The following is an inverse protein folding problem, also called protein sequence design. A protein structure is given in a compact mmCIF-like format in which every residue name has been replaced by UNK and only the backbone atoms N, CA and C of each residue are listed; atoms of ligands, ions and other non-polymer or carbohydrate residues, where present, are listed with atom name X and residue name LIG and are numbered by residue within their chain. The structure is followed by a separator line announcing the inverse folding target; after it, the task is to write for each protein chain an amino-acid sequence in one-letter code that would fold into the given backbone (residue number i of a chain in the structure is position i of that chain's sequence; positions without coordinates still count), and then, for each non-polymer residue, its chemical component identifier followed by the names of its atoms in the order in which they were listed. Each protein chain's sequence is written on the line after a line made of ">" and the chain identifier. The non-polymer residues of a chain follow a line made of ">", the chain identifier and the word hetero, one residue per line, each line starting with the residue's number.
data_IF_385242330641
#
_entry.id   IF_385242330641
#
_cell.length_a   1.000
_cell.length_b   1.000
_cell.length_c   1.000
_cell.angle_alpha   90.00
_cell.angle_beta   90.00
_cell.angle_gamma   90.00
#
_symmetry.space_group_name_H-M   'P 1'
#
loop_
_entity.id
_entity.type
_entity.pdbx_description
1 polymer ?
#
# COMPACT_ATOMS: atom_id res chain seq x y z
N UNK A 1 -15.39 98.58 12.37
CA UNK A 1 -14.19 97.56 11.37
C UNK A 1 -14.95 96.06 12.20
N UNK A 2 -15.71 94.96 11.60
CA UNK A 2 -15.47 93.80 12.38
C UNK A 2 -14.48 92.58 11.81
N UNK A 3 -13.79 92.45 12.29
CA UNK A 3 -12.42 91.26 11.62
C UNK A 3 -13.18 90.12 11.97
N UNK A 4 -13.17 89.21 10.82
CA UNK A 4 -13.78 87.63 10.68
C UNK A 4 -12.46 87.15 10.36
N UNK A 5 -12.21 86.14 11.22
CA UNK A 5 -11.37 84.91 11.03
C UNK A 5 -11.75 83.68 10.66
N UNK A 6 -11.52 83.58 9.63
CA UNK A 6 -11.80 82.09 9.22
C UNK A 6 -11.15 81.02 9.49
N UNK A 7 -11.49 80.04 10.65
CA UNK A 7 -10.99 78.84 10.72
C UNK A 7 -11.08 77.90 10.00
N UNK A 8 -10.29 77.78 8.79
CA UNK A 8 -10.32 76.35 8.20
C UNK A 8 -9.54 75.17 8.86
N UNK A 9 -10.78 74.58 9.48
CA UNK A 9 -10.29 72.63 9.62
C UNK A 9 -10.03 71.51 8.62
N UNK A 10 -8.74 71.12 8.35
CA UNK A 10 -8.27 70.26 7.32
C UNK A 10 -9.19 68.62 8.12
N UNK A 11 -9.75 68.46 6.97
CA UNK A 11 -10.67 66.95 6.87
C UNK A 11 -9.23 66.12 6.23
N UNK A 12 -8.58 65.71 6.86
CA UNK A 12 -7.76 64.60 6.26
C UNK A 12 -7.46 63.77 7.25
N UNK A 13 -8.12 62.70 7.71
CA UNK A 13 -7.85 61.41 8.39
C UNK A 13 -8.84 60.27 8.84
N UNK A 14 -9.45 59.95 7.42
CA UNK A 14 -10.08 58.60 7.70
C UNK A 14 -9.48 57.64 6.44
N UNK A 15 -9.11 58.10 4.99
CA UNK A 15 -9.17 57.23 4.28
C UNK A 15 -7.86 55.92 4.79
N UNK A 16 -6.75 56.25 5.57
CA UNK A 16 -5.38 55.62 5.38
C UNK A 16 -6.02 54.48 6.05
N UNK A 17 -6.45 54.24 6.80
CA UNK A 17 -6.67 52.99 7.64
C UNK A 17 -7.41 51.82 7.03
N UNK A 18 -8.39 52.23 5.95
CA UNK A 18 -9.12 51.61 4.62
C UNK A 18 -8.09 50.89 4.03
N UNK A 19 -7.25 51.66 3.92
CA UNK A 19 -6.10 51.12 2.58
C UNK A 19 -5.35 50.34 3.18
N UNK A 20 -4.59 50.48 4.34
CA UNK A 20 -4.06 49.87 5.44
C UNK A 20 -4.80 48.32 5.53
N UNK A 21 -5.94 48.09 6.11
CA UNK A 21 -6.35 47.02 6.27
C UNK A 21 -6.69 45.78 4.74
N UNK A 22 -6.66 46.43 3.53
CA UNK A 22 -7.14 46.01 2.47
C UNK A 22 -5.46 45.41 1.67
N UNK A 23 -4.97 46.17 2.24
CA UNK A 23 -3.37 46.21 1.59
C UNK A 23 -2.93 44.87 2.48
N UNK A 24 -2.93 44.54 3.19
CA UNK A 24 -2.75 43.76 4.23
C UNK A 24 -3.11 42.25 3.84
N UNK A 25 -4.42 42.28 4.07
CA UNK A 25 -4.83 40.80 3.68
C UNK A 25 -4.52 40.37 1.80
N UNK A 26 -4.39 40.97 1.12
CA UNK A 26 -3.36 40.28 -0.39
C UNK A 26 -2.31 39.84 -0.20
N UNK A 27 -1.52 40.76 0.87
CA UNK A 27 -0.20 40.34 1.29
C UNK A 27 -0.44 38.94 1.75
N UNK A 28 -1.02 38.90 2.91
CA UNK A 28 -1.20 37.77 4.00
C UNK A 28 -1.23 36.15 2.59
N UNK A 29 -2.55 36.74 2.53
CA UNK A 29 -3.24 35.62 1.17
C UNK A 29 -2.15 35.09 0.55
N UNK A 30 -0.99 36.03 -0.40
CA UNK A 30 -0.19 35.74 -1.43
C UNK A 30 1.05 34.65 -0.36
N UNK A 31 1.84 35.48 0.66
CA UNK A 31 2.34 34.62 1.52
C UNK A 31 1.52 33.21 1.81
N UNK A 32 0.76 33.23 2.06
CA UNK A 32 -0.13 31.65 2.47
C UNK A 32 0.17 30.91 1.26
N UNK A 33 -0.36 31.39 0.19
CA UNK A 33 -0.47 30.61 -0.94
C UNK A 33 1.09 29.98 -1.76
N UNK A 34 2.12 30.90 -1.19
CA UNK A 34 3.55 30.54 -1.68
C UNK A 34 4.05 29.99 -0.29
N UNK A 35 3.61 29.77 0.53
CA UNK A 35 4.10 29.12 1.89
C UNK A 35 3.72 27.75 1.27
N UNK A 36 2.40 27.17 0.82
CA UNK A 36 1.42 26.13 1.06
C UNK A 36 2.73 25.58 -0.69
N UNK A 37 2.65 26.61 -1.51
CA UNK A 37 3.34 26.17 -2.94
C UNK A 37 4.62 25.96 -2.86
N UNK A 38 5.59 26.37 -1.68
CA UNK A 38 6.98 25.82 -1.04
C UNK A 38 6.62 24.81 -0.26
N UNK A 39 5.91 24.75 0.49
CA UNK A 39 6.01 23.59 1.52
C UNK A 39 6.42 22.23 0.41
N UNK A 40 7.96 21.88 0.88
CA UNK A 40 8.39 20.53 0.27
C UNK A 40 7.01 19.61 0.32
N UNK A 41 6.73 18.95 -1.04
CA UNK A 41 6.26 17.55 -1.18
C UNK A 41 6.97 16.71 -0.16
N UNK A 42 7.14 16.56 0.89
CA UNK A 42 8.14 15.94 1.91
C UNK A 42 7.90 14.63 0.74
N UNK A 43 9.42 13.90 0.44
CA UNK A 43 9.54 13.09 -0.14
C UNK A 43 9.01 11.79 0.16
N UNK A 44 8.46 10.83 -0.41
CA UNK A 44 7.85 10.01 0.40
C UNK A 44 9.38 8.61 0.12
N UNK A 45 10.21 9.10 1.36
CA UNK A 45 11.31 8.26 1.36
C UNK A 45 11.08 6.76 1.74
N UNK A 46 9.90 5.75 1.13
CA UNK A 46 9.92 4.70 0.49
C UNK A 46 11.22 4.00 -0.18
N UNK A 47 12.09 3.98 0.48
CA UNK A 47 13.32 2.96 -0.34
C UNK A 47 12.73 1.75 -1.36
N UNK A 48 11.44 1.72 -1.27
CA UNK A 48 10.94 0.44 -2.63
C UNK A 48 9.65 1.35 -2.84
N UNK A 49 8.97 -0.03 -3.93
CA UNK A 49 7.34 0.35 -3.83
C UNK A 49 6.48 -0.66 -3.36
N UNK A 50 5.52 -1.00 -3.19
CA UNK A 50 4.48 -1.62 -2.56
C UNK A 50 4.34 -1.84 -1.11
N UNK A 51 4.69 -3.17 -0.28
CA UNK A 51 4.58 -3.55 0.83
C UNK A 51 5.59 -3.14 1.96
N UNK A 52 5.60 -2.03 3.11
CA UNK A 52 6.51 -2.09 4.02
C UNK A 52 7.11 -2.92 5.17
N UNK A 53 5.66 -3.91 5.01
CA UNK A 53 5.63 -4.57 6.55
C UNK A 53 4.63 -5.71 5.83
N UNK A 54 4.78 -6.82 6.23
CA UNK A 54 4.08 -7.94 6.06
C UNK A 54 3.97 -8.84 7.52
N UNK A 55 2.83 -9.63 7.85
CA UNK A 55 2.62 -10.36 9.05
C UNK A 55 3.65 -11.33 8.65
N UNK A 56 4.75 -11.91 9.46
CA UNK A 56 5.96 -12.98 9.53
C UNK A 56 5.09 -14.10 10.26
N UNK A 57 5.57 -15.70 9.66
CA UNK A 57 5.02 -16.73 10.41
C UNK A 57 6.26 -17.99 9.98
N UNK A 58 6.50 -18.25 10.70
CA UNK A 58 7.23 -19.63 10.13
C UNK A 58 7.36 -21.16 11.10
N UNK A 59 6.50 -21.83 10.41
CA UNK A 59 5.81 -22.90 11.51
C UNK A 59 7.32 -23.98 12.19
N UNK A 60 8.34 -23.65 11.04
CA UNK A 60 10.01 -24.12 11.72
C UNK A 60 10.24 -23.85 13.21
N UNK A 61 10.72 -22.36 12.95
CA UNK A 61 10.50 -22.08 13.80
C UNK A 61 9.75 -22.14 15.48
N UNK A 62 8.49 -22.18 15.08
CA UNK A 62 7.53 -22.42 16.06
C UNK A 62 7.57 -23.87 16.41
N UNK A 63 8.29 -24.77 16.50
CA UNK A 63 8.25 -25.71 16.64
C UNK A 63 9.69 -26.54 17.42
N UNK A 64 10.77 -25.35 16.87
CA UNK A 64 11.65 -25.17 17.79
C UNK A 64 11.70 -24.71 18.80
N UNK A 65 11.18 -23.52 19.06
CA UNK A 65 10.48 -22.74 20.31
C UNK A 65 9.82 -23.61 21.65
N UNK A 66 10.03 -23.97 22.63
CA UNK A 66 8.81 -23.94 23.32
C UNK A 66 7.81 -22.82 23.91
N UNK A 67 7.48 -21.98 23.39
CA UNK A 67 6.69 -20.79 23.48
C UNK A 67 5.36 -21.25 22.80
N UNK A 68 4.49 -20.11 23.13
CA UNK A 68 3.50 -19.96 22.01
C UNK A 68 3.61 -19.51 20.76
N UNK A 69 3.26 -19.77 19.61
CA UNK A 69 3.61 -19.78 18.32
C UNK A 69 2.65 -18.40 17.95
N UNK A 70 3.49 -17.60 17.73
CA UNK A 70 2.75 -16.19 17.92
C UNK A 70 3.23 -15.85 16.20
N UNK A 71 2.47 -15.18 15.53
CA UNK A 71 2.90 -14.72 14.43
C UNK A 71 3.44 -12.81 14.61
N UNK A 72 4.25 -12.63 13.62
CA UNK A 72 5.33 -11.30 14.17
C UNK A 72 4.76 -10.15 12.70
N UNK A 73 5.72 -8.72 12.75
CA UNK A 73 5.60 -8.17 11.67
C UNK A 73 6.86 -8.22 11.37
N UNK A 74 7.07 -8.52 10.12
CA UNK A 74 8.50 -8.76 9.48
C UNK A 74 8.80 -6.88 8.67
N UNK A 75 9.46 -6.01 8.76
CA UNK A 75 9.41 -5.30 7.75
C UNK A 75 10.32 -5.43 6.44
N UNK A 76 9.63 -5.00 5.57
CA UNK A 76 10.26 -5.90 3.95
C UNK A 76 11.06 -4.27 3.46
N UNK A 77 12.27 -4.66 3.50
CA UNK A 77 13.38 -3.74 2.84
C UNK A 77 14.03 -4.76 1.65
N UNK A 78 14.41 -3.30 0.73
CA UNK A 78 15.62 -3.81 -0.65
C UNK A 78 16.58 -4.05 -0.04
N UNK A 79 17.18 -4.77 -0.65
CA UNK A 79 19.13 -5.13 -0.16
C UNK A 79 19.67 -4.12 -0.58
N UNK A 80 19.34 -3.01 -1.47
CA UNK A 80 20.42 -1.88 -1.35
C UNK A 80 20.53 -0.80 -0.61
N UNK A 81 19.93 -0.81 0.76
CA UNK A 81 20.94 -0.40 1.70
C UNK A 81 21.44 -1.23 2.71
N UNK A 82 21.47 -2.18 2.41
CA UNK A 82 22.73 -2.94 3.01
C UNK A 82 24.42 -4.09 2.43
N UNK A 83 24.11 -3.86 1.21
CA UNK A 83 25.02 -4.45 0.17
C UNK A 83 25.66 -4.16 -0.81
N UNK A 84 24.99 -3.01 -1.37
CA UNK A 84 25.74 -2.02 -2.59
C UNK A 84 26.03 -3.24 -3.36
N UNK A 85 25.06 -4.33 -4.09
CA UNK A 85 24.84 -5.35 -4.88
C UNK A 85 24.55 -4.46 -6.16
N UNK A 86 25.60 -4.32 -7.41
CA UNK A 86 24.94 -3.53 -8.77
C UNK A 86 24.13 -4.05 -9.35
N UNK A 87 23.66 -5.45 -9.05
CA UNK A 87 22.56 -6.18 -9.26
C UNK A 87 20.88 -6.30 -8.69
N UNK A 88 20.87 -4.96 -7.59
CA UNK A 88 19.85 -5.06 -6.49
C UNK A 88 19.15 -3.79 -7.24
N UNK A 89 18.12 -3.66 -8.03
CA UNK A 89 17.76 -2.80 -8.97
C UNK A 89 16.58 -1.40 -7.46
N UNK A 90 17.12 -0.53 -7.49
CA UNK A 90 16.55 0.63 -6.43
C UNK A 90 14.83 0.47 -6.27
N UNK A 91 14.36 -0.49 -7.39
CA UNK A 91 12.79 -0.12 -7.61
C UNK A 91 12.64 -1.60 -7.17
N UNK A 92 12.43 -2.35 -6.26
CA UNK A 92 12.11 -3.91 -6.28
C UNK A 92 10.49 -3.19 -5.40
N UNK A 93 10.18 -4.28 -6.07
CA UNK A 93 8.25 -3.90 -5.83
C UNK A 93 7.80 -5.19 -4.49
N UNK A 94 8.21 -4.86 -3.35
CA UNK A 94 7.91 -5.25 -2.11
C UNK A 94 6.32 -5.87 -1.93
N UNK A 95 6.65 -7.02 -1.84
CA UNK A 95 5.18 -7.49 -1.26
C UNK A 95 4.65 -8.57 -0.33
N UNK A 96 3.86 -9.06 0.45
CA UNK A 96 3.79 -10.11 1.13
C UNK A 96 3.15 -11.38 0.45
N UNK A 97 3.51 -12.32 0.95
CA UNK A 97 2.57 -13.90 1.06
C UNK A 97 2.05 -14.50 2.35
N UNK A 98 1.54 -15.57 1.97
CA UNK A 98 1.46 -16.82 2.90
C UNK A 98 1.44 -18.01 1.73
N UNK A 99 1.54 -18.79 2.57
CA UNK A 99 1.82 -20.66 2.30
C UNK A 99 1.26 -21.44 3.33
N UNK A 100 0.45 -22.43 2.91
CA UNK A 100 -0.45 -23.57 3.43
C UNK A 100 -0.70 -24.81 2.86
N UNK A 101 -0.30 -26.11 4.24
CA UNK A 101 -0.74 -27.01 3.11
C UNK A 101 -2.55 -26.91 3.29
N UNK A 102 -2.58 -27.92 2.50
CA UNK A 102 -3.90 -28.25 2.62
C UNK A 102 -4.27 -29.63 2.82
N UNK A 103 -4.37 -29.68 4.45
CA UNK A 103 -4.54 -30.61 4.93
C UNK A 103 -5.88 -31.86 4.94
N UNK A 104 -7.30 -31.13 4.82
CA UNK A 104 -8.82 -31.38 4.09
C UNK A 104 -9.33 -30.04 3.84
N UNK A 105 -10.58 -30.08 3.42
CA UNK A 105 -10.90 -28.86 2.25
C UNK A 105 -11.83 -28.07 3.55
N UNK A 106 -11.46 -28.04 4.68
CA UNK A 106 -11.86 -26.93 5.86
C UNK A 106 -10.34 -26.91 6.67
N UNK A 107 -9.49 -27.46 6.40
CA UNK A 107 -8.04 -27.61 7.66
C UNK A 107 -7.17 -26.93 6.78
N UNK A 108 -6.76 -25.91 6.96
CA UNK A 108 -5.56 -25.11 6.65
C UNK A 108 -4.33 -25.03 7.71
N UNK A 109 -2.99 -25.80 7.38
CA UNK A 109 -1.85 -26.05 7.89
C UNK A 109 -0.94 -24.69 7.40
N UNK A 110 -1.27 -24.00 8.29
CA UNK A 110 -0.08 -22.43 8.02
C UNK A 110 1.36 -22.77 8.36
N UNK A 111 2.27 -22.35 6.94
CA UNK A 111 3.59 -22.97 6.79
C UNK A 111 4.54 -21.39 7.16
N UNK A 112 4.11 -20.55 6.41
CA UNK A 112 4.84 -19.37 6.61
C UNK A 112 3.96 -18.28 5.60
N UNK A 113 4.86 -17.68 6.13
CA UNK A 113 4.05 -15.81 6.10
C UNK A 113 5.44 -14.77 6.25
N UNK A 114 5.47 -13.67 5.11
CA UNK A 114 6.60 -12.69 5.31
C UNK A 114 6.51 -11.98 4.01
N UNK A 115 7.30 -11.33 3.85
CA UNK A 115 7.90 -10.25 2.77
C UNK A 115 7.84 -11.43 0.99
N UNK A 116 7.78 -10.93 0.53
CA UNK A 116 7.85 -11.30 -1.35
C UNK A 116 8.35 -10.18 -1.77
N UNK A 117 9.37 -10.56 -3.47
CA UNK A 117 10.25 -9.58 -3.91
C UNK A 117 9.27 -9.94 -5.59
N UNK A 118 9.19 -8.59 -5.97
CA UNK A 118 8.76 -8.59 -7.54
C UNK A 118 7.96 -9.63 -8.33
N UNK A 119 7.56 -10.20 -7.78
CA UNK A 119 6.29 -10.49 -8.43
C UNK A 119 4.88 -10.30 -8.81
N UNK A 120 4.80 -10.09 -10.43
CA UNK A 120 4.37 -8.80 -11.35
C UNK A 120 2.73 -9.47 -11.31
N UNK A 121 2.20 -10.71 -11.13
CA UNK A 121 0.89 -11.73 -10.88
C UNK A 121 0.04 -10.59 -9.60
N UNK A 122 0.96 -10.15 -8.53
CA UNK A 122 0.78 -9.77 -7.12
C UNK A 122 0.26 -8.41 -7.46
N UNK A 123 1.08 -7.53 -8.26
CA UNK A 123 1.20 -5.56 -8.19
C UNK A 123 -0.70 -5.80 -7.98
N UNK A 124 -0.62 -4.45 -7.01
CA UNK A 124 -2.15 -4.13 -7.00
C UNK A 124 -3.26 -4.99 -6.05
N UNK A 125 -2.70 -6.44 -6.39
CA UNK A 125 -3.41 -7.32 -5.52
C UNK A 125 -3.59 -7.19 -4.19
N UNK A 126 -4.69 -6.56 -3.85
CA UNK A 126 -5.32 -6.39 -1.93
C UNK A 126 -5.12 -6.87 -1.45
N UNK A 127 -5.63 -8.68 -1.50
CA UNK A 127 -6.18 -9.93 -1.12
C UNK A 127 -5.09 -11.10 -1.26
N UNK A 128 -4.74 -11.70 -0.54
CA UNK A 128 -4.17 -12.68 -0.35
C UNK A 128 -4.56 -14.21 -0.45
N UNK A 129 -5.13 -14.30 -1.97
CA UNK A 129 -6.07 -15.65 -2.92
C UNK A 129 -4.27 -16.57 -3.59
N UNK A 130 -5.35 -17.44 -3.22
CA UNK A 130 -5.16 -18.42 -3.90
C UNK A 130 -6.15 -19.26 -4.41
N UNK A 131 -6.25 -19.66 -6.27
CA UNK A 131 -7.19 -19.75 -6.88
C UNK A 131 -6.92 -21.29 -7.74
N UNK A 132 -5.82 -22.00 -7.32
CA UNK A 132 -5.48 -23.53 -7.91
C UNK A 132 -6.73 -24.37 -7.20
N UNK A 133 -7.34 -25.15 -8.10
CA UNK A 133 -8.10 -26.19 -7.64
C UNK A 133 -7.19 -27.06 -6.30
N UNK A 134 -6.25 -27.69 -6.97
CA UNK A 134 -5.61 -28.26 -5.91
C UNK A 134 -4.32 -28.32 -5.97
N UNK A 135 -3.36 -28.24 -4.44
CA UNK A 135 -2.08 -28.20 -4.76
C UNK A 135 -1.63 -29.04 -3.41
N UNK A 136 -0.60 -29.67 -3.32
CA UNK A 136 0.14 -30.05 -2.13
C UNK A 136 0.36 -28.99 -0.94
N UNK A 137 0.98 -27.83 -1.63
CA UNK A 137 1.25 -26.25 -0.67
C UNK A 137 0.56 -25.04 -1.51
N UNK A 138 -0.22 -24.96 -0.85
CA UNK A 138 -0.76 -23.47 -1.51
C UNK A 138 -0.40 -22.16 -1.27
N UNK A 139 -0.45 -21.07 -2.21
CA UNK A 139 0.44 -20.12 -1.96
C UNK A 139 -0.05 -19.14 -2.28
N UNK A 140 0.06 -17.81 -1.49
CA UNK A 140 -0.63 -16.19 -2.56
C UNK A 140 0.22 -15.17 -1.61
N UNK A 141 0.21 -14.07 -2.71
CA UNK A 141 0.86 -12.67 -2.90
C UNK A 141 0.11 -11.94 -2.48
N UNK A 142 0.12 -10.39 -2.35
CA UNK A 142 -0.53 -9.56 -2.46
C UNK A 142 -0.04 -8.02 -2.23
N UNK A 143 -0.41 -7.39 -2.45
CA UNK A 143 0.70 -5.66 -2.57
C UNK A 143 -0.19 -4.98 -1.59
N UNK A 144 0.77 -4.51 -0.58
CA UNK A 144 0.42 -3.46 0.99
C UNK A 144 0.26 -4.14 1.88
N UNK A 145 0.43 -3.36 2.76
CA UNK A 145 1.36 -3.38 4.47
C UNK A 145 0.20 -4.47 5.07
N UNK A 146 0.71 -5.62 5.65
CA UNK A 146 0.21 -6.44 6.26
C UNK A 146 -1.22 -7.12 5.50
N UNK A 147 -1.59 -7.22 3.89
CA UNK A 147 -2.36 -7.98 2.85
C UNK A 147 -2.69 -9.53 3.08
N UNK A 148 -1.22 -10.28 3.67
CA UNK A 148 -1.24 -11.62 3.70
C UNK A 148 -1.54 -11.99 5.64
N UNK A 149 -2.11 -11.23 6.43
CA UNK A 149 -2.97 -11.23 7.65
C UNK A 149 -4.17 -12.14 7.65
N UNK A 150 -4.69 -12.18 6.35
CA UNK A 150 -5.96 -13.09 5.64
C UNK A 150 -5.18 -13.60 4.54
N UNK A 151 -5.38 -15.50 4.28
CA UNK A 151 -5.43 -15.93 3.37
C UNK A 151 -6.51 -16.55 2.68
N UNK A 152 -6.67 -16.76 1.92
CA UNK A 152 -7.76 -17.15 1.02
C UNK A 152 -7.87 -18.32 -0.53
N UNK A 153 -8.52 -19.37 -0.04
CA UNK A 153 -8.32 -20.24 -1.18
C UNK A 153 -9.66 -20.09 -1.46
N UNK A 154 -9.89 -19.59 -3.03
CA UNK A 154 -11.14 -18.90 -3.72
C UNK A 154 -10.74 -20.26 -5.38
N UNK A 155 -10.91 -21.34 -5.72
CA UNK A 155 -10.41 -22.00 -6.72
C UNK A 155 -11.71 -21.78 -7.89
N UNK A 156 -10.93 -21.39 -8.70
CA UNK A 156 -11.32 -21.28 -10.09
C UNK A 156 -12.37 -22.09 -10.27
N UNK A 157 -13.66 -21.95 -11.53
CA UNK A 157 -14.19 -23.38 -11.64
C UNK A 157 -13.16 -24.47 -12.60
N UNK A 158 -13.25 -25.59 -12.64
CA UNK A 158 -12.48 -26.81 -12.54
C UNK A 158 -12.30 -26.26 -14.68
N UNK A 159 -11.26 -26.93 -15.07
CA UNK A 159 -10.99 -26.16 -16.22
C UNK A 159 -11.75 -27.35 -16.81
N UNK A 160 -12.95 -26.98 -18.56
CA UNK A 160 -13.54 -27.66 -18.86
C UNK A 160 -12.95 -28.91 -19.89
N UNK A 161 -11.77 -29.04 -19.28
CA UNK A 161 -10.94 -30.20 -20.26
C UNK A 161 -11.18 -31.87 -19.89
N UNK A 162 -12.22 -32.11 -19.29
CA UNK A 162 -12.80 -33.33 -19.47
C UNK A 162 -14.18 -33.38 -20.25
N UNK A 163 -13.37 -33.20 -21.69
CA UNK A 163 -14.80 -33.87 -22.78
C UNK A 163 -15.11 -35.21 -22.71
N UNK A 164 -16.30 -35.18 -21.67
CA UNK A 164 -16.83 -36.68 -21.36
C UNK A 164 -16.75 -37.49 -23.03
N UNK A 165 -15.74 -38.12 -23.08
CA UNK A 165 -15.78 -39.12 -23.91
C UNK A 165 -16.98 -39.88 -23.94
N UNK A 166 -17.88 -39.64 -24.27
CA UNK A 166 -19.05 -40.26 -25.13
C UNK A 166 -18.98 -41.60 -25.41
N UNK A 167 -19.79 -42.38 -25.23
CA UNK A 167 -19.91 -43.89 -25.80
C UNK A 167 -20.66 -44.01 -27.03
N UNK A 168 -19.93 -44.50 -28.34
CA UNK A 168 -21.06 -44.53 -29.14
C UNK A 168 -20.59 -46.01 -29.65
N UNK A 169 -21.42 -47.22 -29.00
CA UNK A 169 -21.50 -48.82 -29.43
C UNK A 169 -22.27 -48.37 -30.80
N UNK A 170 -22.23 -48.79 -31.91
CA UNK A 170 -22.96 -49.10 -32.96
C UNK A 170 -23.34 -50.95 -33.47
N UNK A 171 -23.96 -51.18 -32.82
CA UNK A 171 -24.13 -52.49 -33.14
C UNK A 171 -24.91 -52.13 -34.93
N UNK A 172 -24.40 -53.28 -35.48
CA UNK A 172 -25.32 -53.11 -37.53
C UNK A 172 -23.89 -53.92 -38.22
N UNK A 173 -24.03 -55.29 -38.34
CA UNK A 173 -23.81 -55.93 -39.37
C UNK A 173 -23.87 -57.31 -39.21
#
# INVERSE_FOLDING_TARGET
>A
MFNIINNHKPRKMLINTVYQRVFWGKWICLLAVILLATMPKYLDCRVHKGSTKCEKFDQDQCMAHTGPCVSTTEDCVNSTEYNNDPYDESHNHMLCYASWLSINSSHNQLVKKGCWMNDNKCYGQRECVEDRYSASVFFCCCDGDMCNKEYIHRPSEIPTHVVVIGVSGSGGG
#
